data_IF_317499094807
#
_entry.id   IF_317499094807
#
_cell.length_a   1.000
_cell.length_b   1.000
_cell.length_c   1.000
_cell.angle_alpha   90.00
_cell.angle_beta   90.00
_cell.angle_gamma   90.00
#
_symmetry.space_group_name_H-M   'P 1'
#
loop_
_entity.id
_entity.type
_entity.pdbx_description
1 polymer ?
#
# COMPACT_ATOMS: atom_id res chain seq x y z
N UNK A 1 4.36 6.60 40.86
CA UNK A 1 2.80 6.41 40.04
C UNK A 1 2.56 7.45 39.01
N UNK A 2 2.80 8.63 38.68
CA UNK A 2 2.84 9.84 38.22
C UNK A 2 3.61 9.68 36.78
N UNK A 3 4.96 9.01 37.18
CA UNK A 3 5.53 8.94 36.14
C UNK A 3 5.57 7.87 35.16
N UNK A 4 5.02 6.85 35.79
CA UNK A 4 4.89 5.30 34.60
C UNK A 4 3.08 5.82 33.65
N UNK A 5 2.32 6.80 34.14
CA UNK A 5 1.52 7.28 33.39
C UNK A 5 1.61 8.01 32.57
N UNK A 6 2.56 8.91 32.56
CA UNK A 6 3.34 10.13 31.66
C UNK A 6 3.76 9.06 30.49
N UNK A 7 4.64 7.98 31.22
CA UNK A 7 5.39 7.32 30.04
C UNK A 7 4.40 6.68 29.06
N UNK A 8 3.42 5.86 29.52
CA UNK A 8 2.13 5.31 28.92
C UNK A 8 1.65 6.26 28.37
N UNK A 9 1.93 7.14 28.55
CA UNK A 9 1.29 8.32 27.52
C UNK A 9 1.74 8.76 26.47
N UNK A 10 3.09 8.56 26.84
CA UNK A 10 4.07 8.75 25.35
C UNK A 10 4.23 8.10 24.78
N UNK A 11 3.74 6.69 25.31
CA UNK A 11 4.24 5.46 24.38
C UNK A 11 2.87 5.45 23.53
N UNK A 12 1.62 5.32 24.16
CA UNK A 12 0.37 6.01 23.17
C UNK A 12 0.35 6.96 22.34
N UNK A 13 0.88 8.01 22.76
CA UNK A 13 1.10 8.92 21.65
C UNK A 13 1.83 8.88 20.83
N UNK A 14 2.89 8.36 21.03
CA UNK A 14 4.02 7.88 19.97
C UNK A 14 3.36 6.89 19.07
N UNK A 15 3.12 6.27 19.32
CA UNK A 15 1.73 5.04 18.69
C UNK A 15 1.15 5.42 17.75
N UNK A 16 0.53 6.61 18.02
CA UNK A 16 -0.44 7.46 16.68
C UNK A 16 0.42 7.72 15.94
N UNK A 17 1.72 8.13 15.85
CA UNK A 17 2.61 8.85 14.88
C UNK A 17 2.55 7.97 13.67
N UNK A 18 1.95 8.44 12.38
CA UNK A 18 1.61 7.73 11.30
C UNK A 18 0.77 6.47 10.40
N UNK A 19 -0.48 6.77 10.26
CA UNK A 19 -1.18 6.13 9.76
C UNK A 19 -0.88 6.43 7.84
N UNK A 20 0.56 6.44 7.81
CA UNK A 20 1.04 6.64 6.57
C UNK A 20 0.49 5.62 5.83
N UNK A 21 -0.14 6.21 4.37
CA UNK A 21 -0.09 5.09 3.22
C UNK A 21 1.17 4.14 3.29
N UNK A 22 1.22 2.64 3.51
CA UNK A 22 1.93 1.97 2.99
C UNK A 22 1.85 1.48 1.41
N UNK A 23 1.84 2.37 0.51
CA UNK A 23 1.62 1.61 -0.87
C UNK A 23 2.49 0.44 -1.15
N UNK A 24 3.35 -0.04 -1.43
CA UNK A 24 4.09 -0.87 -1.71
C UNK A 24 3.31 -2.12 -0.67
N UNK A 25 3.09 -2.31 0.28
CA UNK A 25 2.40 -3.19 1.37
C UNK A 25 0.83 -3.06 0.60
N UNK A 26 -0.23 -2.33 0.55
CA UNK A 26 -1.21 -2.61 -0.62
C UNK A 26 -0.62 -3.47 -1.67
N UNK A 27 -0.35 -2.71 -2.61
CA UNK A 27 0.57 -3.36 -3.49
C UNK A 27 0.43 -4.62 -3.80
N UNK A 28 1.51 -5.33 -2.38
CA UNK A 28 2.36 -6.28 -2.14
C UNK A 28 3.44 -6.48 -3.51
N UNK A 29 3.87 -5.24 -3.86
CA UNK A 29 5.16 -4.91 -4.85
C UNK A 29 5.52 -3.82 -4.87
N UNK A 30 7.25 -3.81 -4.51
CA UNK A 30 8.36 -2.56 -4.68
C UNK A 30 8.30 -1.88 -5.80
N UNK A 31 7.77 -2.77 -6.95
CA UNK A 31 8.56 -2.32 -8.11
C UNK A 31 6.84 -2.75 -9.28
N UNK A 32 6.61 -1.25 -9.32
CA UNK A 32 5.28 -0.88 -10.28
C UNK A 32 5.65 0.31 -10.77
N UNK A 33 4.72 0.45 -11.87
CA UNK A 33 4.44 1.34 -13.10
C UNK A 33 2.95 1.93 -13.21
N UNK A 34 2.83 2.83 -12.24
CA UNK A 34 1.25 3.50 -12.74
C UNK A 34 0.91 4.34 -14.01
N UNK A 35 -0.20 4.06 -14.61
CA UNK A 35 -0.11 4.74 -16.35
C UNK A 35 -1.75 5.00 -16.03
N UNK A 36 -1.72 6.58 -15.63
CA UNK A 36 -3.19 6.89 -15.67
C UNK A 36 -3.16 7.65 -16.81
N UNK A 37 -4.73 8.06 -17.48
CA UNK A 37 -5.09 8.84 -18.48
C UNK A 37 -6.33 9.78 -17.94
N UNK A 38 -6.14 10.96 -17.74
CA UNK A 38 -7.38 12.10 -17.16
C UNK A 38 -7.36 12.80 -18.15
N UNK A 39 -9.03 12.39 -18.80
CA UNK A 39 -9.17 13.03 -20.12
C UNK A 39 -8.48 13.02 -21.06
N UNK A 40 -7.40 13.86 -21.55
CA UNK A 40 -6.33 13.87 -22.62
C UNK A 40 -5.12 14.03 -22.13
N UNK A 41 -4.74 14.17 -20.82
CA UNK A 41 -3.56 14.15 -20.52
C UNK A 41 -3.43 13.01 -19.62
N UNK A 42 -1.65 12.18 -19.99
CA UNK A 42 -1.59 11.07 -19.90
C UNK A 42 -0.44 11.01 -18.61
N UNK A 43 0.23 10.13 -17.93
CA UNK A 43 0.74 10.43 -17.12
C UNK A 43 1.40 8.71 -16.56
N UNK A 44 2.48 8.74 -16.12
CA UNK A 44 3.50 7.56 -16.02
C UNK A 44 4.50 7.68 -15.02
N UNK A 45 4.14 7.04 -13.73
CA UNK A 45 4.66 7.17 -12.23
C UNK A 45 5.31 5.82 -12.00
N UNK A 46 6.51 5.81 -11.33
CA UNK A 46 6.84 4.83 -11.15
C UNK A 46 6.39 5.29 -9.33
N UNK A 47 6.16 3.35 -9.03
CA UNK A 47 5.60 3.61 -7.84
C UNK A 47 6.08 3.69 -6.17
N UNK A 48 7.51 3.83 -6.60
CA UNK A 48 8.18 3.96 -5.34
C UNK A 48 8.01 5.11 -4.82
N UNK A 49 6.47 5.25 -4.05
CA UNK A 49 5.93 6.17 -3.61
C UNK A 49 6.59 6.47 -2.18
N UNK A 50 6.84 6.98 -1.78
CA UNK A 50 7.70 7.15 -0.53
C UNK A 50 6.14 7.06 0.82
N UNK A 51 6.74 6.15 1.59
CA UNK A 51 5.47 6.07 3.02
C UNK A 51 4.74 7.31 3.60
N UNK A 52 3.40 7.16 3.28
CA UNK A 52 2.85 7.96 3.45
C UNK A 52 2.42 8.93 2.44
N UNK A 53 2.57 8.98 0.74
CA UNK A 53 2.14 9.51 0.11
C UNK A 53 1.45 8.81 -0.84
N UNK A 54 0.85 9.81 -1.66
CA UNK A 54 -0.41 9.20 -2.19
C UNK A 54 0.16 9.17 -4.07
N UNK A 55 0.02 7.90 -4.96
CA UNK A 55 0.47 8.44 -6.14
C UNK A 55 0.05 9.76 -7.15
N UNK A 56 0.64 10.73 -7.61
CA UNK A 56 0.28 11.67 -7.92
C UNK A 56 -0.09 12.39 -9.35
N UNK A 57 -0.81 10.75 -9.88
CA UNK A 57 -1.68 10.43 -11.11
C UNK A 57 -2.98 10.05 -10.44
N UNK A 58 -3.10 10.21 -8.98
CA UNK A 58 -4.40 9.88 -8.47
C UNK A 58 -4.48 11.04 -8.11
N UNK A 59 -3.54 12.44 -7.28
CA UNK A 59 -4.31 13.78 -6.84
C UNK A 59 -3.74 15.01 -7.89
N UNK A 60 -3.51 14.77 -9.00
CA UNK A 60 -2.94 16.15 -9.57
C UNK A 60 -4.00 16.26 -10.77
N UNK A 61 -4.64 17.63 -10.58
CA UNK A 61 -5.68 18.41 -11.33
C UNK A 61 -4.99 18.51 -12.97
N UNK A 62 -5.09 17.94 -13.71
CA UNK A 62 -4.62 17.98 -15.13
C UNK A 62 -5.43 18.70 -15.97
N UNK A 63 -5.10 19.93 -15.84
CA UNK A 63 -6.00 20.70 -17.06
C UNK A 63 -5.65 20.17 -18.50
N UNK A 64 -6.91 20.12 -18.99
CA UNK A 64 -6.91 19.29 -20.34
C UNK A 64 -6.15 20.41 -21.47
N UNK A 65 -5.22 20.20 -22.34
CA UNK A 65 -4.78 20.78 -23.01
C UNK A 65 -5.84 21.08 -24.23
N UNK A 66 -6.15 22.48 -24.92
CA UNK A 66 -6.96 22.32 -26.50
C UNK A 66 -7.07 21.51 -27.46
N UNK A 67 -5.36 20.96 -27.60
CA UNK A 67 -5.09 20.13 -28.79
C UNK A 67 -4.88 18.60 -27.81
N UNK A 68 -6.35 18.07 -27.86
CA UNK A 68 -6.03 17.10 -27.42
C UNK A 68 -6.43 15.80 -28.80
N UNK A 69 -5.36 14.48 -28.92
CA UNK A 69 -5.44 13.80 -29.57
C UNK A 69 -6.30 12.60 -29.33
N UNK A 70 -6.50 11.92 -28.24
CA UNK A 70 -7.30 10.90 -27.26
C UNK A 70 -7.50 10.85 -26.15
N UNK A 71 -9.22 11.23 -26.81
CA UNK A 71 -10.43 11.25 -25.37
C UNK A 71 -10.75 10.20 -24.59
N UNK A 72 -10.92 10.13 -23.42
CA UNK A 72 -11.34 8.76 -22.48
C UNK A 72 -10.45 7.85 -22.99
N UNK A 73 -9.16 8.10 -22.87
CA UNK A 73 -8.32 6.73 -23.25
C UNK A 73 -8.25 5.47 -22.03
N UNK A 74 -8.78 4.49 -22.88
CA UNK A 74 -8.40 3.28 -21.45
C UNK A 74 -7.53 2.29 -21.96
N UNK A 75 -6.44 2.29 -21.22
CA UNK A 75 -5.54 1.22 -20.55
C UNK A 75 -5.35 -0.14 -20.70
N UNK A 76 -4.50 -0.89 -21.43
CA UNK A 76 -4.61 -2.25 -21.43
C UNK A 76 -2.49 -2.92 -21.64
N UNK A 77 -2.83 -3.65 -20.80
CA UNK A 77 -1.34 -4.47 -20.63
C UNK A 77 -1.81 -5.73 -21.75
N UNK A 78 -0.58 -5.62 -22.70
CA UNK A 78 -0.39 -6.89 -23.74
C UNK A 78 0.77 -7.51 -23.43
N UNK A 79 0.61 -8.33 -22.93
CA UNK A 79 1.85 -9.70 -23.01
C UNK A 79 1.81 -11.02 -23.85
N UNK A 80 2.79 -10.96 -24.53
CA UNK A 80 2.73 -11.95 -24.98
C UNK A 80 2.63 -13.05 -24.82
N UNK A 81 2.07 -14.29 -25.71
CA UNK A 81 1.59 -16.07 -25.08
C UNK A 81 2.72 -16.08 -24.08
N UNK A 82 3.73 -16.58 -24.92
CA UNK A 82 5.22 -17.18 -23.85
C UNK A 82 5.42 -16.21 -22.83
N UNK A 83 5.09 -15.00 -22.54
CA UNK A 83 5.67 -14.18 -21.60
C UNK A 83 7.44 -13.62 -21.62
N UNK A 84 7.54 -14.38 -22.44
CA UNK A 84 9.15 -13.99 -22.58
C UNK A 84 9.72 -12.63 -23.17
N UNK A 85 7.96 -11.70 -23.79
CA UNK A 85 8.40 -10.66 -24.52
C UNK A 85 7.78 -9.44 -23.79
N UNK A 86 8.49 -8.31 -24.05
CA UNK A 86 8.23 -6.96 -23.43
C UNK A 86 6.82 -6.66 -23.48
N UNK A 87 6.34 -6.46 -22.53
CA UNK A 87 4.99 -5.96 -22.40
C UNK A 87 4.68 -5.02 -23.09
N UNK A 88 3.62 -4.50 -23.75
CA UNK A 88 3.20 -3.86 -24.57
C UNK A 88 2.35 -2.48 -23.97
N UNK A 89 1.83 -1.40 -24.11
CA UNK A 89 0.76 -0.77 -23.76
C UNK A 89 -0.14 -0.30 -24.72
N UNK A 90 -1.48 -0.39 -24.39
CA UNK A 90 -1.79 -0.14 -25.47
C UNK A 90 -3.02 0.91 -24.94
N UNK A 91 -3.21 2.36 -25.33
CA UNK A 91 -4.30 3.43 -25.15
C UNK A 91 -5.33 3.00 -26.21
N UNK A 92 -6.54 2.70 -25.40
CA UNK A 92 -7.47 3.15 -26.77
C UNK A 92 -8.55 3.99 -26.21
N UNK A 93 -8.79 5.09 -27.57
CA UNK A 93 -9.67 6.34 -27.35
C UNK A 93 -10.26 6.89 -27.90
N UNK A 94 -10.76 7.83 -27.76
CA UNK A 94 -11.67 8.66 -28.90
C UNK A 94 -10.50 9.63 -29.64
N UNK A 95 -11.23 9.94 -30.99
CA UNK A 95 -10.13 10.67 -31.76
C UNK A 95 -11.17 11.75 -31.42
N UNK A 96 -11.17 13.37 -31.16
CA UNK A 96 -11.52 14.10 -30.82
C UNK A 96 -12.05 15.16 -32.32
N UNK A 97 -11.67 14.73 -33.55
CA UNK A 97 -12.16 14.73 -34.64
C UNK A 97 -13.86 15.21 -34.85
N UNK A 98 -14.13 16.65 -35.61
CA UNK A 98 -15.83 16.62 -35.49
C UNK A 98 -16.31 16.29 -36.42
N UNK A 99 -15.50 14.85 -37.35
CA UNK A 99 -16.69 14.36 -38.87
C UNK A 99 -16.25 12.88 -38.61
N UNK A 100 -15.53 12.21 -37.21
CA UNK A 100 -15.30 10.81 -37.05
C UNK A 100 -15.19 11.07 -35.28
N UNK A 101 -16.56 9.97 -35.00
CA UNK A 101 -15.71 8.77 -33.80
C UNK A 101 -15.50 8.19 -33.79
N UNK A 102 -13.99 8.08 -34.32
CA UNK A 102 -13.13 7.09 -35.04
C UNK A 102 -12.50 6.83 -33.55
N UNK A 103 -12.42 5.52 -33.36
CA UNK A 103 -11.38 4.55 -32.45
C UNK A 103 -10.28 4.83 -32.60
N UNK A 104 -9.61 5.10 -32.23
CA UNK A 104 -7.65 5.69 -32.19
C UNK A 104 -7.24 4.55 -31.31
N UNK A 105 -6.62 3.57 -31.42
CA UNK A 105 -5.64 2.53 -31.44
C UNK A 105 -4.15 2.90 -30.81
N UNK A 106 -3.71 3.39 -29.79
CA UNK A 106 -2.62 3.62 -29.82
C UNK A 106 -1.31 2.77 -29.04
N UNK A 107 -0.49 1.59 -29.21
CA UNK A 107 0.26 1.05 -29.33
C UNK A 107 1.75 1.82 -28.80
N UNK A 108 2.05 1.36 -27.81
CA UNK A 108 3.16 1.55 -27.65
C UNK A 108 4.71 0.80 -27.61
N UNK A 109 4.89 0.56 -28.94
CA UNK A 109 6.13 -0.66 -29.06
C UNK A 109 7.65 -0.28 -28.67
N UNK A 110 7.95 0.77 -29.03
CA UNK A 110 9.41 1.21 -28.46
C UNK A 110 9.70 2.16 -27.95
N UNK A 111 9.58 3.12 -27.27
CA UNK A 111 9.70 4.42 -26.60
C UNK A 111 9.76 5.05 -25.80
N UNK A 112 9.48 4.07 -24.64
CA UNK A 112 9.70 4.07 -23.02
C UNK A 112 10.90 3.99 -22.88
N UNK A 113 12.19 3.61 -23.71
CA UNK A 113 13.81 3.24 -23.72
C UNK A 113 14.06 4.35 -24.18
N UNK A 114 13.34 5.80 -24.44
CA UNK A 114 14.81 6.54 -23.79
C UNK A 114 14.75 6.20 -22.56
N UNK A 115 15.69 6.79 -21.80
CA UNK A 115 15.30 6.45 -20.50
C UNK A 115 14.64 7.95 -20.65
N UNK A 116 13.70 8.03 -19.55
CA UNK A 116 13.06 8.69 -18.53
C UNK A 116 14.44 8.25 -17.76
N UNK A 117 15.57 9.77 -17.62
CA UNK A 117 16.31 9.43 -16.78
C UNK A 117 15.66 10.12 -15.76
N UNK A 118 15.43 8.66 -15.11
CA UNK A 118 15.21 8.26 -14.12
C UNK A 118 16.03 8.57 -13.12
N UNK A 119 16.89 9.79 -12.93
CA UNK A 119 18.20 9.98 -11.64
C UNK A 119 17.09 9.21 -11.01
N UNK A 120 17.50 8.88 -9.87
CA UNK A 120 17.61 7.42 -9.06
C UNK A 120 16.60 8.32 -7.77
N UNK A 121 16.27 9.16 -7.77
CA UNK A 121 15.49 9.99 -6.76
C UNK A 121 14.60 11.13 -7.21
N UNK A 122 14.69 11.14 -8.70
CA UNK A 122 13.82 12.53 -9.04
C UNK A 122 12.01 11.43 -9.76
N UNK A 123 11.10 11.69 -8.82
CA UNK A 123 9.90 11.70 -9.18
C UNK A 123 9.49 12.69 -10.21
N UNK A 124 9.26 12.43 -11.35
CA UNK A 124 9.18 13.42 -12.62
C UNK A 124 7.95 12.40 -12.98
N UNK A 125 6.27 13.32 -12.44
CA UNK A 125 5.53 13.62 -13.14
C UNK A 125 5.55 14.04 -14.10
N UNK A 126 5.58 13.66 -15.74
CA UNK A 126 6.02 14.23 -16.97
C UNK A 126 4.79 14.49 -17.08
N UNK A 127 3.42 15.46 -18.05
CA UNK A 127 2.33 15.65 -18.38
C UNK A 127 3.21 15.33 -19.63
N UNK A 128 3.10 14.39 -20.59
CA UNK A 128 3.40 13.57 -21.68
C UNK A 128 3.04 13.79 -23.06
N UNK A 129 3.13 15.50 -23.40
CA UNK A 129 2.47 15.48 -24.46
C UNK A 129 3.49 15.37 -26.17
N UNK A 130 4.47 14.97 -25.55
CA UNK A 130 5.67 15.01 -26.34
C UNK A 130 5.91 13.32 -27.02
N UNK A 131 5.27 12.23 -26.00
CA UNK A 131 5.69 10.81 -26.68
C UNK A 131 4.65 10.10 -27.44
N UNK A 132 3.71 11.06 -27.71
CA UNK A 132 2.65 10.59 -28.62
C UNK A 132 3.05 10.93 -30.40
N UNK A 133 3.93 11.13 -30.46
CA UNK A 133 4.40 11.06 -31.71
C UNK A 133 4.92 9.76 -31.90
N UNK A 134 5.63 8.81 -30.85
CA UNK A 134 6.65 7.81 -31.45
C UNK A 134 5.54 6.20 -31.44
N UNK A 135 3.91 7.18 -31.04
CA UNK A 135 3.40 5.68 -30.77
C UNK A 135 2.51 5.27 -32.37
N UNK A 136 2.53 3.77 -32.30
CA UNK A 136 1.84 3.33 -33.43
C UNK A 136 0.73 3.01 -33.66
N UNK A 137 0.25 4.76 -34.72
CA UNK A 137 -1.43 4.83 -34.49
C UNK A 137 -2.08 3.25 -35.04
N UNK A 138 -3.27 2.98 -34.96
CA UNK A 138 -4.33 1.48 -35.38
C UNK A 138 -5.63 1.68 -35.37
N UNK A 139 -6.09 2.27 -36.30
CA UNK A 139 -7.35 2.98 -36.41
C UNK A 139 -8.42 1.55 -36.26
N UNK A 140 -8.67 1.06 -35.43
CA UNK A 140 -10.36 0.25 -35.53
C UNK A 140 -11.46 0.69 -36.31
N UNK A 141 -12.08 0.29 -36.66
CA UNK A 141 -13.41 0.50 -37.40
C UNK A 141 -14.37 0.56 -36.32
N UNK A 142 -15.07 1.28 -36.05
CA UNK A 142 -16.08 1.66 -35.17
C UNK A 142 -16.92 2.08 -35.70
N UNK A 143 -18.64 1.97 -35.63
CA UNK A 143 -19.62 2.03 -36.24
C UNK A 143 -19.70 3.76 -35.57
N UNK A 144 -20.57 4.56 -36.05
CA UNK A 144 -20.55 6.00 -35.63
C UNK A 144 -21.70 5.88 -34.11
N UNK A 145 -21.41 4.49 -33.78
CA UNK A 145 -21.77 4.01 -32.09
C UNK A 145 -21.01 4.86 -31.31
N UNK A 146 -20.99 5.68 -29.97
CA UNK A 146 -20.41 5.92 -29.03
C UNK A 146 -19.52 4.76 -27.93
N UNK A 147 -18.52 4.34 -28.01
CA UNK A 147 -17.84 3.34 -27.66
C UNK A 147 -18.32 3.95 -25.58
N UNK A 148 -18.18 2.49 -25.01
CA UNK A 148 -18.12 2.60 -23.42
C UNK A 148 -17.17 2.09 -22.70
N UNK A 149 -16.47 1.29 -23.38
CA UNK A 149 -15.28 0.31 -22.47
C UNK A 149 -14.81 -0.77 -23.61
N UNK A 150 -13.57 -0.85 -23.31
CA UNK A 150 -12.58 -1.96 -23.92
C UNK A 150 -11.89 -2.69 -22.52
N UNK A 151 -12.06 -3.97 -23.07
CA UNK A 151 -11.49 -5.08 -22.03
C UNK A 151 -10.42 -5.82 -23.39
N UNK A 152 -8.95 -5.91 -22.63
CA UNK A 152 -8.19 -6.93 -23.37
C UNK A 152 -8.23 -8.30 -22.58
N UNK A 153 -8.45 -9.30 -22.74
CA UNK A 153 -8.48 -10.37 -22.45
C UNK A 153 -7.00 -11.14 -22.96
N UNK A 154 -6.63 -11.04 -21.72
CA UNK A 154 -4.83 -11.31 -22.10
C UNK A 154 -4.71 -12.92 -22.10
N UNK A 155 -5.43 -14.12 -22.08
CA UNK A 155 -5.75 -15.51 -21.77
C UNK A 155 -5.72 -15.56 -23.16
N UNK A 156 -6.72 -15.62 -24.26
CA UNK A 156 -7.24 -15.72 -25.19
C UNK A 156 -6.69 -14.56 -26.38
N UNK A 157 -5.71 -13.47 -25.99
CA UNK A 157 -5.39 -12.06 -27.01
C UNK A 157 -6.45 -11.79 -27.65
N UNK A 158 -7.51 -12.04 -27.17
CA UNK A 158 -9.10 -11.35 -27.54
C UNK A 158 -9.54 -9.82 -27.02
N UNK A 159 -9.13 -8.61 -27.50
CA UNK A 159 -9.78 -7.30 -27.74
C UNK A 159 -11.15 -7.02 -28.11
N UNK A 160 -12.01 -7.05 -26.90
CA UNK A 160 -13.15 -6.11 -26.66
C UNK A 160 -13.81 -4.88 -26.73
N UNK A 161 -14.51 -4.46 -27.92
CA UNK A 161 -14.99 -3.42 -27.92
C UNK A 161 -16.19 -3.20 -27.40
N UNK A 162 -16.72 -2.47 -26.52
CA UNK A 162 -18.16 -2.35 -26.53
C UNK A 162 -18.91 -0.61 -26.34
N UNK A 163 -20.10 -1.02 -27.02
CA UNK A 163 -20.98 0.00 -27.26
C UNK A 163 -21.77 0.19 -26.42
N UNK A 164 -22.33 1.32 -26.50
CA UNK A 164 -23.45 2.25 -25.64
C UNK A 164 -24.86 1.16 -26.06
N UNK A 165 -24.52 0.55 -27.42
CA UNK A 165 -26.10 0.57 -27.82
C UNK A 165 -25.86 -1.72 -27.67
N UNK A 166 -24.66 -1.99 -26.63
CA UNK A 166 -25.02 -3.32 -26.03
C UNK A 166 -23.96 -3.73 -27.36
N UNK A 167 -23.89 -3.32 -28.80
CA UNK A 167 -22.73 -4.33 -29.42
C UNK A 167 -21.34 -4.01 -28.96
N UNK A 168 -20.75 -5.76 -29.40
CA UNK A 168 -19.36 -6.01 -28.96
C UNK A 168 -18.56 -6.38 -30.55
N UNK A 169 -17.60 -5.53 -30.70
CA UNK A 169 -16.45 -6.29 -31.92
C UNK A 169 -15.28 -6.84 -30.67
N UNK A 170 -15.21 -7.79 -31.32
CA UNK A 170 -14.09 -8.64 -30.68
C UNK A 170 -13.12 -8.95 -31.87
N UNK A 171 -11.73 -8.44 -31.34
CA UNK A 171 -10.53 -8.39 -31.97
C UNK A 171 -9.75 -9.54 -31.75
N UNK A 172 -9.28 -10.43 -32.49
CA UNK A 172 -7.59 -11.12 -32.05
C UNK A 172 -6.45 -10.29 -32.37
N UNK A 173 -5.79 -10.36 -31.37
CA UNK A 173 -4.39 -9.67 -31.24
C UNK A 173 -3.27 -10.82 -31.66
N UNK A 174 -3.02 -9.76 -32.94
CA UNK A 174 -1.56 -11.24 -33.59
C UNK A 174 -0.64 -9.93 -33.46
N UNK A 175 0.21 -10.45 -32.36
CA UNK A 175 1.51 -9.95 -32.36
C UNK A 175 2.51 -10.36 -33.30
N UNK A 176 2.05 -10.44 -34.76
CA UNK A 176 3.06 -11.03 -35.95
C UNK A 176 2.24 -10.36 -37.04
N UNK A 177 1.20 -9.61 -36.52
CA UNK A 177 0.29 -8.52 -37.66
C UNK A 177 0.62 -7.70 -38.51
N UNK A 178 2.16 -7.20 -37.73
CA UNK A 178 2.74 -6.24 -38.88
C UNK A 178 1.73 -4.65 -38.56
N UNK A 179 1.57 -4.07 -39.40
CA UNK A 179 0.34 -2.96 -39.22
C UNK A 179 -0.74 -2.91 -38.95
N UNK A 180 -1.42 -3.67 -38.77
CA UNK A 180 -2.89 -4.13 -38.40
C UNK A 180 -2.74 -5.70 -37.25
N UNK A 181 -2.24 -5.41 -36.02
CA UNK A 181 -1.97 -6.63 -34.96
C UNK A 181 -3.45 -7.10 -34.85
N UNK A 182 -4.54 -6.17 -34.83
CA UNK A 182 -5.79 -6.42 -34.88
C UNK A 182 -6.41 -7.13 -35.75
N UNK A 183 -7.40 -8.30 -35.87
CA UNK A 183 -8.38 -9.11 -36.60
C UNK A 183 -9.45 -8.97 -36.37
N UNK A 184 -10.68 -8.37 -36.80
CA UNK A 184 -11.78 -8.70 -36.31
C UNK A 184 -12.49 -9.43 -36.19
N UNK A 185 -12.76 -10.78 -35.43
CA UNK A 185 -13.09 -12.38 -35.09
C UNK A 185 -14.50 -11.87 -35.61
N UNK A 186 -15.34 -11.02 -34.85
CA UNK A 186 -16.90 -11.26 -34.74
C UNK A 186 -17.43 -10.20 -33.98
N UNK A 187 -18.85 -9.80 -34.44
CA UNK A 187 -19.26 -8.47 -33.94
C UNK A 187 -20.35 -9.55 -33.08
N UNK A 188 -21.47 -8.88 -32.14
CA UNK A 188 -22.17 -9.76 -31.69
C UNK A 188 -22.67 -8.87 -30.77
N UNK A 189 -23.97 -9.04 -30.19
CA UNK A 189 -24.82 -8.21 -28.93
C UNK A 189 -24.48 -8.82 -28.01
N UNK A 190 -24.00 -7.77 -26.91
CA UNK A 190 -24.63 -8.40 -25.57
C UNK A 190 -25.59 -8.84 -24.72
N UNK A 191 -25.88 -9.63 -24.05
CA UNK A 191 -26.94 -9.37 -22.81
C UNK A 191 -27.61 -8.06 -22.68
N UNK A 192 -28.70 -8.05 -22.33
CA UNK A 192 -29.19 -6.93 -22.14
C UNK A 192 -28.74 -5.74 -20.56
N UNK A 193 -28.55 -6.60 -20.31
CA UNK A 193 -27.94 -6.53 -18.73
C UNK A 193 -26.62 -6.25 -18.41
N UNK A 194 -25.83 -6.30 -19.71
CA UNK A 194 -24.18 -5.68 -20.11
C UNK A 194 -24.70 -3.78 -20.25
N UNK A 195 -25.68 -3.23 -20.20
CA UNK A 195 -25.75 -2.08 -20.65
C UNK A 195 -26.28 -1.34 -19.30
N UNK A 196 -26.61 -2.55 -18.08
CA UNK A 196 -26.57 -1.91 -16.58
C UNK A 196 -25.43 -2.12 -15.60
N UNK A 197 -24.52 -2.56 -16.56
CA UNK A 197 -23.52 -2.96 -15.38
C UNK A 197 -22.57 -1.74 -15.85
N UNK A 198 -21.58 -1.07 -14.97
CA UNK A 198 -20.71 -0.28 -15.31
C UNK A 198 -19.31 -0.22 -14.42
N UNK A 199 -18.14 0.23 -14.87
CA UNK A 199 -17.03 0.33 -14.23
C UNK A 199 -16.51 -1.48 -14.55
N UNK A 200 -16.57 -1.38 -16.30
CA UNK A 200 -16.16 -2.59 -16.33
C UNK A 200 -14.57 -2.14 -16.82
N UNK A 201 -13.35 -2.89 -15.94
CA UNK A 201 -11.88 -3.10 -15.56
C UNK A 201 -11.49 -4.08 -16.01
N UNK A 202 -10.05 -4.18 -16.50
CA UNK A 202 -9.63 -5.66 -16.57
C UNK A 202 -8.39 -5.59 -15.59
N UNK A 203 -8.05 -6.98 -15.08
CA UNK A 203 -6.83 -7.25 -13.98
C UNK A 203 -6.19 -8.61 -15.01
N UNK A 204 -5.11 -7.72 -15.52
CA UNK A 204 -4.20 -9.22 -15.91
C UNK A 204 -3.80 -9.73 -15.29
N UNK A 205 -3.36 -9.84 -14.11
CA UNK A 205 -2.41 -10.51 -13.21
C UNK A 205 -3.61 -11.66 -12.85
N UNK A 206 -4.42 -11.29 -12.05
CA UNK A 206 -6.13 -12.13 -11.96
C UNK A 206 -6.61 -12.97 -13.09
N UNK A 207 -6.14 -12.35 -14.14
CA UNK A 207 -6.66 -13.05 -15.67
C UNK A 207 -8.49 -13.13 -15.44
N UNK A 208 -8.62 -11.49 -14.74
CA UNK A 208 -10.68 -11.53 -14.56
C UNK A 208 -10.95 -10.39 -15.43
N UNK A 209 -11.94 -9.45 -15.33
CA UNK A 209 -12.61 -8.47 -15.57
C UNK A 209 -13.77 -8.69 -14.20
N UNK A 210 -13.16 -7.37 -13.76
CA UNK A 210 -14.32 -6.75 -13.40
C UNK A 210 -15.43 -5.66 -13.24
N UNK A 211 -16.26 -5.72 -12.92
CA UNK A 211 -17.73 -4.68 -13.08
C UNK A 211 -19.12 -4.17 -11.81
N UNK A 212 -19.08 -3.40 -11.81
CA UNK A 212 -19.70 -3.02 -10.65
C UNK A 212 -21.36 -2.94 -11.35
N UNK A 213 -22.06 -3.59 -10.18
CA UNK A 213 -23.51 -3.71 -10.52
C UNK A 213 -24.66 -2.70 -8.99
N UNK A 214 -25.42 -1.88 -9.12
CA UNK A 214 -26.04 -1.83 -7.94
C UNK A 214 -27.11 -2.59 -7.39
N UNK A 215 -27.17 -3.02 -6.62
CA UNK A 215 -27.80 -4.05 -6.03
C UNK A 215 -28.72 -3.83 -4.68
N UNK A 216 -30.10 -4.22 -4.06
CA UNK A 216 -30.10 -3.34 -2.79
C UNK A 216 -29.78 -2.33 -2.49
N UNK A 217 -29.07 -1.18 -2.84
CA UNK A 217 -28.87 0.16 -2.65
C UNK A 217 -27.46 0.21 -2.21
N UNK A 218 -26.76 -1.07 -2.43
CA UNK A 218 -25.26 -1.40 -2.23
C UNK A 218 -24.71 -1.30 -3.91
N UNK A 219 -23.81 -0.95 -3.39
CA UNK A 219 -22.88 -1.47 -5.05
C UNK A 219 -21.85 -2.58 -4.74
N UNK A 220 -22.16 -3.76 -5.37
CA UNK A 220 -21.52 -4.68 -5.37
C UNK A 220 -20.87 -5.05 -6.20
N UNK A 221 -19.59 -5.60 -6.56
CA UNK A 221 -18.42 -5.80 -7.36
C UNK A 221 -18.43 -7.05 -7.61
N UNK A 222 -18.40 -7.60 -9.08
CA UNK A 222 -18.36 -8.79 -9.62
C UNK A 222 -17.33 -8.92 -10.28
N UNK A 223 -16.39 -10.72 -9.87
CA UNK A 223 -15.46 -11.00 -10.72
C UNK A 223 -15.67 -11.81 -11.93
N UNK A 224 -15.10 -11.74 -13.09
CA UNK A 224 -15.80 -12.86 -13.97
C UNK A 224 -14.14 -13.30 -14.71
N UNK A 225 -13.64 -14.20 -14.99
CA UNK A 225 -12.80 -15.09 -15.26
C UNK A 225 -12.24 -14.80 -16.71
N UNK A 226 -11.48 -14.44 -17.23
CA UNK A 226 -11.26 -14.15 -18.80
C UNK A 226 -11.91 -15.09 -19.67
N UNK A 227 -11.64 -16.72 -19.37
CA UNK A 227 -12.22 -17.91 -19.63
C UNK A 227 -13.48 -17.78 -19.82
N UNK A 228 -14.48 -17.09 -19.07
CA UNK A 228 -15.99 -16.97 -19.26
C UNK A 228 -16.05 -15.89 -19.74
N UNK A 229 -15.42 -15.00 -19.90
CA UNK A 229 -15.78 -13.52 -20.48
C UNK A 229 -16.88 -13.21 -21.55
N UNK A 230 -16.02 -14.19 -22.45
CA UNK A 230 -17.08 -14.27 -24.05
C UNK A 230 -18.93 -14.80 -23.74
N UNK A 231 -18.80 -15.63 -23.09
CA UNK A 231 -20.31 -16.35 -22.56
C UNK A 231 -20.92 -15.41 -21.37
N UNK A 232 -20.11 -14.49 -20.38
CA UNK A 232 -21.11 -13.65 -19.53
C UNK A 232 -21.31 -12.70 -20.11
N UNK A 233 -20.43 -12.17 -21.68
CA UNK A 233 -21.03 -10.80 -22.15
C UNK A 233 -22.28 -11.26 -23.21
N UNK A 234 -22.37 -12.94 -23.85
CA UNK A 234 -23.37 -13.20 -24.87
C UNK A 234 -24.82 -13.39 -23.75
N UNK A 235 -24.89 -14.30 -22.70
CA UNK A 235 -25.40 -14.56 -21.95
C UNK A 235 -26.11 -13.84 -20.40
N UNK A 236 -25.45 -12.52 -20.18
CA UNK A 236 -26.18 -11.64 -19.00
C UNK A 236 -25.84 -12.82 -17.72
N UNK A 237 -25.07 -13.59 -17.45
CA UNK A 237 -24.60 -14.22 -16.43
C UNK A 237 -24.00 -13.36 -15.13
N UNK A 238 -24.45 -13.37 -14.01
CA UNK A 238 -23.63 -12.63 -12.91
C UNK A 238 -22.33 -13.08 -12.86
N UNK A 239 -21.49 -12.33 -12.41
CA UNK A 239 -20.10 -12.59 -11.85
C UNK A 239 -20.25 -13.52 -10.68
N UNK A 240 -18.74 -13.63 -10.18
CA UNK A 240 -18.65 -14.10 -8.43
C UNK A 240 -18.59 -12.49 -7.89
N UNK A 241 -19.47 -12.39 -6.71
CA UNK A 241 -19.26 -11.16 -5.46
C UNK A 241 -17.74 -10.91 -4.72
N UNK A 242 -17.30 -9.79 -5.04
CA UNK A 242 -16.16 -9.79 -4.53
C UNK A 242 -15.70 -9.06 -2.97
N UNK A 243 -16.69 -8.15 -3.64
CA UNK A 243 -16.95 -6.42 -2.80
C UNK A 243 -18.34 -5.88 -2.87
N UNK A 244 -18.79 -5.80 -1.33
CA UNK A 244 -20.32 -4.83 -1.65
C UNK A 244 -19.31 -3.80 -0.65
N UNK A 245 -19.84 -2.53 -1.35
CA UNK A 245 -19.69 -1.00 -0.54
C UNK A 245 -21.22 -0.19 -0.22
N UNK A 246 -21.19 0.19 0.74
CA UNK A 246 -23.12 0.83 1.18
C UNK A 246 -22.85 2.22 0.26
N UNK A 247 -21.90 2.70 -0.08
CA UNK A 247 -21.60 3.85 -0.43
C UNK A 247 -21.78 3.97 -2.00
N UNK A 248 -22.26 4.72 -3.28
CA UNK A 248 -21.47 4.87 -4.52
C UNK A 248 -20.29 5.10 -4.65
N UNK A 249 -19.37 3.94 -5.38
CA UNK A 249 -17.81 4.09 -5.73
C UNK A 249 -17.83 4.41 -7.14
N UNK A 250 -17.15 5.58 -7.98
CA UNK A 250 -16.45 5.05 -9.26
C UNK A 250 -15.06 3.80 -8.95
N UNK A 251 -15.01 2.92 -9.08
CA UNK A 251 -13.82 2.36 -9.68
C UNK A 251 -13.05 2.27 -10.45
N UNK A 252 -11.73 2.77 -10.42
CA UNK A 252 -10.88 3.21 -11.48
C UNK A 252 -10.14 2.28 -12.53
N UNK A 253 -9.69 1.13 -11.25
CA UNK A 253 -8.89 0.26 -11.84
C UNK A 253 -8.58 -0.60 -10.32
N UNK A 254 -8.42 -1.95 -11.26
CA UNK A 254 -8.27 -3.38 -9.94
C UNK A 254 -7.42 -3.77 -10.42
N UNK A 255 -5.94 -4.33 -9.86
CA UNK A 255 -4.72 -5.37 -9.74
C UNK A 255 -4.53 -6.08 -8.84
N UNK A 256 -4.40 -7.29 -9.28
CA UNK A 256 -4.14 -7.93 -8.36
C UNK A 256 -4.34 -8.05 -6.60
N UNK A 257 -5.66 -7.84 -6.85
CA UNK A 257 -6.81 -7.47 -6.23
C UNK A 257 -6.81 -6.46 -5.02
N UNK A 258 -6.05 -5.41 -5.73
CA UNK A 258 -5.85 -4.18 -5.17
C UNK A 258 -6.81 -3.39 -6.57
N UNK A 259 -7.67 -2.43 -5.01
CA UNK A 259 -8.74 -1.58 -5.99
C UNK A 259 -8.19 -0.24 -5.93
N UNK A 260 -8.15 0.60 -6.53
CA UNK A 260 -8.53 2.10 -6.83
C UNK A 260 -9.64 2.23 -7.70
N UNK A 261 -10.28 3.12 -6.09
CA UNK A 261 -11.51 4.07 -6.25
C UNK A 261 -11.49 5.35 -6.05
N UNK A 262 -12.79 6.00 -6.13
CA UNK A 262 -12.75 7.13 -6.11
C UNK A 262 -14.63 7.46 -5.31
N UNK A 263 -14.71 8.35 -3.98
CA UNK A 263 -15.71 8.49 -3.26
C UNK A 263 -15.98 10.21 -3.78
N UNK A 264 -17.01 10.77 -4.21
CA UNK A 264 -17.48 11.74 -3.95
C UNK A 264 -18.69 12.39 -3.10
N UNK A 265 -18.07 13.28 -1.68
CA UNK A 265 -18.53 13.49 -1.15
C UNK A 265 -18.89 14.48 -0.73
N UNK A 266 -20.07 15.06 -1.17
CA UNK A 266 -20.49 16.56 -1.56
C UNK A 266 -19.78 17.39 -2.58
N UNK A 267 -18.71 18.53 -1.96
CA UNK A 267 -17.34 19.11 -2.75
C UNK A 267 -16.49 18.03 -2.65
N UNK A 268 -15.96 17.15 -2.27
CA UNK A 268 -14.86 16.60 -1.70
C UNK A 268 -15.04 15.18 -2.61
N UNK A 269 -13.77 15.25 -3.45
CA UNK A 269 -13.12 13.82 -4.18
C UNK A 269 -12.05 13.07 -3.29
N UNK A 270 -12.35 11.82 -2.75
CA UNK A 270 -11.10 10.90 -2.31
C UNK A 270 -10.87 9.79 -3.10
N UNK A 271 -10.08 9.72 -3.31
CA UNK A 271 -9.47 8.64 -3.97
C UNK A 271 -9.24 7.86 -2.89
N UNK A 272 -9.47 6.35 -3.15
CA UNK A 272 -9.14 5.80 -2.33
C UNK A 272 -8.06 4.28 -3.08
N UNK A 273 -7.29 3.99 -2.07
CA UNK A 273 -6.24 2.15 -2.51
C UNK A 273 -6.50 1.31 -1.61
N UNK A 274 -6.77 0.28 -1.66
CA UNK A 274 -7.17 -1.15 -0.94
C UNK A 274 -7.20 -2.23 -1.54
N UNK A 275 -6.93 -2.99 -0.53
CA UNK A 275 -7.25 -4.28 -0.47
C UNK A 275 -8.68 -4.85 -0.67
N UNK A 276 -8.91 -5.14 -2.16
CA UNK A 276 -10.32 -5.72 -1.98
C UNK A 276 -11.03 -6.69 -1.45
N UNK A 277 -10.06 -7.64 -0.36
CA UNK A 277 -10.55 -8.69 0.64
C UNK A 277 -10.47 -8.02 1.86
N UNK A 278 -10.01 -6.78 2.27
CA UNK A 278 -9.90 -6.53 3.43
C UNK A 278 -9.55 -4.65 3.31
N UNK A 279 -11.10 -4.27 2.83
CA UNK A 279 -10.60 -2.66 2.51
C UNK A 279 -11.00 -1.71 3.89
N UNK A 280 -10.41 -2.61 5.57
CA UNK A 280 -10.12 -1.73 6.35
C UNK A 280 -8.29 -1.81 6.25
N UNK A 281 -7.92 -2.06 5.23
CA UNK A 281 -6.46 -2.09 4.97
C UNK A 281 -6.29 -0.97 3.60
N UNK A 282 -6.16 0.40 3.82
CA UNK A 282 -6.38 1.45 2.65
C UNK A 282 -5.70 2.28 2.92
N UNK A 283 -5.52 3.19 2.08
CA UNK A 283 -5.38 4.40 1.93
C UNK A 283 -6.27 5.34 1.16
N UNK A 284 -6.45 6.90 2.47
CA UNK A 284 -7.12 7.54 1.59
C UNK A 284 -6.49 8.82 0.91
N UNK A 285 -6.29 8.82 -0.23
CA UNK A 285 -5.68 9.85 -0.68
C UNK A 285 -6.68 11.34 -1.40
N UNK A 286 -6.70 11.84 -0.51
CA UNK A 286 -7.24 13.45 -0.43
C UNK A 286 -6.88 14.25 -2.16
N UNK A 287 -7.59 14.21 -2.47
CA UNK A 287 -7.54 15.24 -4.15
C UNK A 287 -8.22 16.58 -4.40
N UNK A 288 -8.01 17.36 -4.95
CA UNK A 288 -9.03 18.71 -5.50
C UNK A 288 -9.87 18.19 -6.50
N UNK A 289 -10.87 19.14 -6.24
CA UNK A 289 -12.04 19.18 -6.27
C UNK A 289 -12.60 19.04 -7.89
N UNK A 290 -11.92 18.69 -8.80
CA UNK A 290 -11.69 18.62 -10.40
C UNK A 290 -11.16 17.69 -11.16
N UNK A 291 -10.75 16.76 -10.52
CA UNK A 291 -10.23 15.48 -11.26
C UNK A 291 -11.54 15.16 -12.28
N UNK A 292 -11.19 14.66 -13.82
CA UNK A 292 -12.57 14.59 -14.46
C UNK A 292 -12.68 12.90 -14.17
N UNK A 293 -14.25 12.84 -14.18
CA UNK A 293 -14.98 11.36 -13.97
C UNK A 293 -14.61 10.14 -14.43
N UNK A 294 -13.92 10.57 -16.12
CA UNK A 294 -13.04 9.34 -17.15
C UNK A 294 -11.54 9.04 -16.76
N UNK A 295 -11.11 8.70 -15.88
CA UNK A 295 -9.91 8.42 -15.28
C UNK A 295 -9.53 7.28 -15.44
N UNK A 296 -8.58 6.66 -16.30
CA UNK A 296 -8.07 5.42 -16.49
C UNK A 296 -6.80 4.71 -16.06
N UNK A 297 -6.84 4.12 -15.13
CA UNK A 297 -5.41 3.36 -14.24
C UNK A 297 -5.04 1.83 -14.84
N UNK A 298 -3.59 1.79 -15.77
CA UNK A 298 -2.94 0.49 -15.31
C UNK A 298 -1.79 0.62 -14.40
N UNK A 299 -1.93 -0.15 -13.65
CA UNK A 299 -0.76 -0.79 -12.56
C UNK A 299 0.09 -1.99 -13.31
N UNK A 300 1.50 -1.91 -13.41
CA UNK A 300 2.48 -2.40 -14.24
C UNK A 300 3.16 -2.94 -13.21
N UNK A 301 3.62 -4.71 -12.93
CA UNK A 301 4.26 -4.82 -11.60
C UNK A 301 5.06 -5.86 -12.06
N UNK A 302 6.13 -5.69 -10.60
CA UNK A 302 7.56 -6.79 -10.56
C UNK A 302 8.17 -7.06 -12.41
N UNK A 303 7.78 -8.24 -12.55
CA UNK A 303 8.54 -8.92 -13.96
C UNK A 303 7.91 -8.34 -15.15
N UNK A 304 6.93 -7.64 -15.13
CA UNK A 304 6.73 -7.09 -16.65
C UNK A 304 7.04 -5.37 -16.54
N UNK A 305 7.00 -4.75 -14.84
CA UNK A 305 7.65 -3.61 -14.65
C UNK A 305 9.00 -3.91 -15.03
N UNK A 306 9.96 -4.31 -14.88
CA UNK A 306 11.13 -5.02 -15.27
C UNK A 306 11.52 -4.92 -16.66
N UNK A 307 10.49 -5.73 -17.45
CA UNK A 307 10.94 -6.13 -18.91
C UNK A 307 10.02 -4.55 -19.09
N UNK A 308 9.32 -3.63 -18.74
CA UNK A 308 9.11 -2.53 -19.48
C UNK A 308 10.32 -1.67 -18.89
N UNK A 309 10.85 -1.41 -18.24
CA UNK A 309 11.72 -0.44 -18.03
C UNK A 309 12.86 -0.60 -18.76
N UNK A 310 13.65 -1.54 -18.20
CA UNK A 310 14.92 -2.36 -18.91
C UNK A 310 15.06 -2.22 -20.80
N UNK A 311 16.24 -1.34 -21.33
CA UNK A 311 16.06 -1.01 -22.58
C UNK A 311 16.42 -1.82 -23.56
N UNK A 312 17.34 -3.53 -23.10
CA UNK A 312 17.38 -4.37 -23.56
C UNK A 312 16.59 -5.74 -23.32
N UNK A 313 15.58 -5.27 -22.31
CA UNK A 313 14.51 -6.28 -22.63
C UNK A 313 14.60 -7.40 -21.95
N UNK A 314 15.04 -7.50 -20.68
CA UNK A 314 15.85 -8.70 -19.74
C UNK A 314 14.89 -9.95 -19.84
N UNK A 315 15.03 -11.17 -20.22
CA UNK A 315 14.27 -12.31 -20.50
C UNK A 315 13.01 -12.42 -19.26
N UNK A 316 11.99 -12.46 -18.92
CA UNK A 316 11.18 -12.74 -17.91
C UNK A 316 11.71 -13.54 -16.71
N UNK A 317 12.60 -14.48 -17.33
CA UNK A 317 13.48 -14.97 -15.95
C UNK A 317 14.25 -14.25 -15.38
N UNK A 318 15.23 -13.40 -16.07
CA UNK A 318 16.04 -12.48 -15.46
C UNK A 318 15.32 -11.58 -14.42
N UNK A 319 14.48 -11.21 -14.84
CA UNK A 319 13.59 -10.33 -14.14
C UNK A 319 13.24 -10.85 -12.23
N UNK A 320 12.52 -11.66 -12.82
CA UNK A 320 12.14 -12.42 -11.74
C UNK A 320 13.36 -13.08 -10.55
N UNK A 321 14.85 -13.61 -11.22
CA UNK A 321 15.63 -13.86 -10.83
C UNK A 321 16.39 -12.65 -9.89
N UNK A 322 15.85 -11.24 -10.32
CA UNK A 322 16.48 -9.86 -9.73
C UNK A 322 15.52 -9.46 -8.73
N UNK A 323 13.99 -9.78 -9.01
CA UNK A 323 13.14 -9.40 -8.00
C UNK A 323 12.98 -10.03 -6.61
N UNK A 324 13.66 -11.39 -6.81
CA UNK A 324 13.53 -11.96 -5.73
C UNK A 324 14.19 -12.23 -4.77
N UNK A 325 15.55 -11.41 -4.64
CA UNK A 325 16.57 -10.76 -3.61
C UNK A 325 15.65 -10.30 -2.83
N UNK A 326 14.71 -8.52 -3.95
CA UNK A 326 13.92 -7.96 -3.32
C UNK A 326 12.72 -7.94 -1.96
N UNK A 327 12.19 -9.37 -2.73
CA UNK A 327 10.83 -10.10 -1.66
C UNK A 327 11.82 -10.63 -0.67
N UNK A 328 12.41 -10.82 -0.35
CA UNK A 328 13.09 -11.45 0.69
C UNK A 328 13.57 -10.47 1.64
N UNK A 329 14.46 -9.66 1.16
CA UNK A 329 14.34 -8.14 1.98
C UNK A 329 13.50 -7.56 2.01
N UNK A 330 12.03 -7.71 1.70
CA UNK A 330 10.96 -7.37 2.41
C UNK A 330 10.18 -7.19 3.49
N UNK A 331 10.43 -8.47 4.14
CA UNK A 331 10.25 -8.42 5.95
C UNK A 331 11.00 -7.62 6.02
N UNK A 332 10.28 -6.18 6.89
CA UNK A 332 10.67 -5.36 7.34
C UNK A 332 12.37 -5.51 8.41
N UNK A 333 13.27 -5.18 7.92
CA UNK A 333 14.63 -5.70 8.62
C UNK A 333 14.47 -5.70 10.18
N UNK A 334 14.34 -6.76 10.31
CA UNK A 334 14.19 -6.72 12.45
C UNK A 334 14.84 -5.71 13.47
N UNK A 335 15.94 -4.95 12.82
CA UNK A 335 16.55 -4.03 13.33
C UNK A 335 15.81 -3.26 14.20
N UNK A 336 14.94 -2.52 13.86
CA UNK A 336 13.84 -1.86 14.92
C UNK A 336 13.76 -3.01 16.36
N UNK A 337 13.40 -4.16 15.47
CA UNK A 337 12.71 -4.88 16.56
C UNK A 337 13.65 -5.54 18.05
N UNK A 338 15.11 -5.32 17.10
CA UNK A 338 15.45 -5.94 18.99
C UNK A 338 16.05 -4.58 19.58
N UNK A 339 15.87 -3.50 18.96
CA UNK A 339 15.82 -2.13 19.50
C UNK A 339 14.75 -1.77 20.33
N UNK A 340 13.56 -2.26 20.20
CA UNK A 340 12.12 -2.03 20.90
C UNK A 340 12.21 -3.54 21.80
N UNK A 341 12.51 -4.57 21.97
CA UNK A 341 12.47 -5.52 22.33
C UNK A 341 14.41 -5.25 23.87
N UNK A 342 15.09 -4.59 23.69
CA UNK A 342 16.08 -4.10 24.20
C UNK A 342 15.30 -3.13 24.74
N UNK A 343 14.57 -1.96 24.56
CA UNK A 343 13.62 -1.17 25.00
C UNK A 343 12.72 -1.90 26.39
N UNK A 344 12.26 -3.03 26.16
CA UNK A 344 11.27 -3.43 26.42
C UNK A 344 12.12 -4.41 28.25
N UNK A 345 13.31 -4.84 27.90
CA UNK A 345 14.01 -5.16 28.89
C UNK A 345 14.35 -4.08 29.53
N UNK A 346 14.95 -3.33 29.18
CA UNK A 346 15.56 -2.37 30.53
C UNK A 346 14.42 -1.56 30.71
N UNK A 347 13.08 -1.28 30.71
CA UNK A 347 11.77 -0.59 31.27
C UNK A 347 11.85 -1.81 32.40
N UNK A 348 11.71 -3.12 32.15
CA UNK A 348 11.34 -4.33 32.86
C UNK A 348 12.39 -4.37 34.18
N UNK A 349 13.91 -4.20 33.85
CA UNK A 349 14.77 -4.54 34.38
C UNK A 349 14.52 -3.07 35.64
N UNK A 350 14.06 -1.67 35.15
CA UNK A 350 13.81 -0.23 35.68
C UNK A 350 13.10 -0.67 36.91
N UNK A 351 11.66 -1.27 36.31
CA UNK A 351 10.41 -1.45 37.66
C UNK A 351 10.72 -2.98 38.13
N UNK A 352 12.13 -3.89 37.80
CA UNK A 352 12.57 -4.63 38.95
C UNK A 352 13.04 -4.13 40.33
N UNK A 353 14.08 -2.85 40.17
CA UNK A 353 14.85 -2.34 41.30
C UNK A 353 14.14 -1.25 41.90
N UNK A 354 13.09 -0.71 41.17
CA UNK A 354 12.00 0.18 41.63
C UNK A 354 10.95 -0.84 43.11
N UNK A 355 10.80 -2.10 42.71
CA UNK A 355 10.28 -2.98 43.83
C UNK A 355 11.21 -3.27 44.53
N UNK A 356 12.21 -3.98 44.53
CA UNK A 356 13.30 -3.90 45.12
C UNK A 356 13.50 -3.01 46.25
N UNK A 357 14.01 -1.63 45.78
CA UNK A 357 14.15 -0.98 46.24
C UNK A 357 13.20 -0.04 47.68
N UNK A 358 12.05 -0.44 46.64
CA UNK A 358 10.39 -0.11 47.65
C UNK A 358 10.39 -1.03 48.79
N UNK A 359 10.82 -2.69 48.14
CA UNK A 359 11.06 -3.60 49.53
C UNK A 359 12.01 -3.51 50.70
N UNK A 360 13.07 -3.00 50.10
CA UNK A 360 14.55 -2.93 51.17
C UNK A 360 13.59 -1.86 51.83
N UNK A 361 13.24 -0.34 51.35
CA UNK A 361 12.67 0.53 52.19
C UNK A 361 11.59 0.37 53.04
N UNK A 362 10.87 -0.64 52.97
CA UNK A 362 9.46 -0.89 53.80
C UNK A 362 10.08 -1.71 54.91
N UNK A 363 10.99 -2.73 54.32
CA UNK A 363 12.10 -3.70 55.40
C UNK A 363 13.02 -3.04 56.65
N UNK A 364 13.61 -1.98 55.63
CA UNK A 364 14.39 -1.36 56.82
C UNK A 364 13.15 -0.34 57.92
N UNK A 365 12.37 0.37 57.34
CA UNK A 365 11.41 1.29 57.67
C UNK A 365 10.78 -0.05 59.08
N UNK A 366 10.35 -1.49 58.54
CA UNK A 366 9.89 -2.37 60.13
C UNK A 366 10.80 -2.34 61.00
N UNK A 367 12.07 -2.42 60.66
CA UNK A 367 13.90 -2.99 61.34
C UNK A 367 13.74 -1.60 62.39
N UNK A 368 13.46 -0.18 61.87
CA UNK A 368 13.63 0.67 62.54
C UNK A 368 12.80 0.55 63.36
N UNK A 369 11.05 0.68 62.91
CA UNK A 369 10.20 0.59 64.32
C UNK A 369 10.66 -0.44 65.27
N UNK A 370 10.72 -1.72 64.89
CA UNK A 370 11.27 -2.61 65.98
C UNK A 370 12.09 -2.12 67.23
N UNK A 371 13.31 -1.66 66.51
CA UNK A 371 14.51 -1.24 66.65
C UNK A 371 14.01 -0.02 68.35
N UNK A 372 13.35 0.86 67.54
CA UNK A 372 12.69 1.69 68.30
C UNK A 372 11.53 1.39 69.67
N UNK A 373 10.65 0.40 69.21
CA UNK A 373 10.13 0.45 70.28
C UNK A 373 10.64 -1.26 71.27
N UNK A 374 11.56 -1.52 71.34
CA UNK A 374 12.42 -2.50 72.08
C UNK A 374 13.40 -1.03 73.02
N UNK A 375 13.84 0.05 72.30
CA UNK A 375 14.35 1.12 72.96
C UNK A 375 13.50 1.78 73.89
N UNK A 376 11.98 1.66 73.40
CA UNK A 376 11.08 2.17 74.15
C UNK A 376 10.91 1.37 75.42
N UNK A 377 10.67 0.21 75.03
CA UNK A 377 10.39 -0.55 75.86
C UNK A 377 11.61 -0.46 77.24
N UNK A 378 12.58 -1.09 76.58
CA UNK A 378 13.89 -1.03 77.81
C UNK A 378 14.43 0.83 78.55
N UNK A 379 13.58 1.69 77.85
CA UNK A 379 13.09 3.02 78.78
C UNK A 379 12.41 2.56 79.92
N UNK A 380 11.41 2.32 79.19
CA UNK A 380 10.01 2.17 80.20
C UNK A 380 10.58 1.17 81.32
N UNK A 381 11.43 0.30 80.93
CA UNK A 381 11.41 -0.82 81.84
C UNK A 381 13.05 -0.24 82.70
N UNK A 382 13.38 0.59 83.09
CA UNK A 382 13.99 1.37 83.42
C UNK A 382 13.91 2.27 84.40
N UNK A 383 13.07 3.23 83.39
CA UNK A 383 11.89 3.99 84.92
C UNK A 383 11.09 3.59 85.36
N UNK A 384 10.33 2.37 85.46
CA UNK A 384 9.65 1.49 86.13
C UNK A 384 11.24 1.16 87.31
N UNK A 385 11.86 0.41 86.96
CA UNK A 385 13.25 -0.12 88.03
C UNK A 385 13.28 1.07 89.14
N UNK A 386 13.46 2.47 89.27
CA UNK A 386 13.59 3.52 89.93
C UNK A 386 15.16 3.83 89.74
N UNK A 387 16.15 3.39 88.79
CA UNK A 387 17.38 3.45 88.42
C UNK A 387 17.39 4.62 87.94
N UNK A 388 17.55 5.93 88.21
CA UNK A 388 17.80 7.48 88.05
C UNK A 388 19.18 7.22 87.17
N UNK A 389 19.43 8.40 86.29
CA UNK A 389 20.41 8.56 85.36
C UNK A 389 21.51 8.82 85.71
N UNK A 390 22.28 7.29 85.71
CA UNK A 390 23.55 7.70 85.94
C UNK A 390 24.66 8.62 85.59
N UNK A 391 24.61 9.68 85.88
CA UNK A 391 25.70 10.88 85.45
C UNK A 391 26.89 9.91 85.58
N UNK A 392 27.64 10.06 83.96
CA UNK A 392 29.04 9.55 83.84
C UNK A 392 29.70 10.87 83.54
N UNK A 393 30.62 10.61 84.89
CA UNK A 393 30.96 11.98 84.80
C UNK A 393 32.58 11.06 84.30
N UNK A 394 33.59 11.13 83.08
CA UNK A 394 34.35 10.65 83.09
C UNK A 394 35.91 11.95 83.68
N UNK A 395 36.13 11.56 84.66
CA UNK A 395 37.27 12.69 85.39
C UNK A 395 37.95 11.59 86.50
N UNK A 396 38.90 11.52 85.76
CA UNK A 396 40.52 11.01 86.24
C UNK A 396 41.02 10.66 85.46
N UNK A 397 42.92 11.18 85.17
CA UNK A 397 43.72 11.04 84.70
C UNK A 397 44.05 10.02 85.43
N UNK A 398 44.53 8.86 85.26
CA UNK A 398 45.61 7.62 85.04
C UNK A 398 45.56 6.55 84.76
N UNK A 399 46.83 6.33 84.15
CA UNK A 399 47.38 4.80 84.12
C UNK A 399 46.95 4.10 82.97
N UNK A 400 47.65 3.90 81.84
CA UNK A 400 47.40 2.44 81.47
C UNK A 400 48.18 1.19 81.89
N UNK A 401 47.41 0.36 81.69
CA UNK A 401 47.82 -1.14 81.77
C UNK A 401 46.90 -1.77 80.99
N UNK A 402 47.23 -2.53 79.84
CA UNK A 402 47.46 -3.80 79.14
C UNK A 402 46.53 -5.13 79.54
N UNK A 403 46.33 -5.41 78.51
CA UNK A 403 46.48 -6.93 78.37
C UNK A 403 46.65 -7.28 76.95
N UNK A 404 47.58 -7.92 77.13
CA UNK A 404 48.34 -8.49 75.28
C UNK A 404 48.49 -10.23 76.25
N UNK A 405 48.16 -11.42 75.59
CA UNK A 405 48.75 -12.48 75.42
C UNK A 405 47.09 -13.36 75.25
N UNK A 406 47.15 -14.40 74.67
CA UNK A 406 48.63 -15.62 74.09
C UNK A 406 48.31 -15.79 72.44
N UNK A 407 48.97 -16.17 71.89
CA UNK A 407 49.79 -17.42 70.72
C UNK A 407 48.80 -18.34 70.24
N UNK A 408 48.49 -18.75 69.20
CA UNK A 408 49.29 -19.02 68.04
C UNK A 408 49.61 -20.77 67.94
N UNK A 409 50.43 -21.57 66.64
CA UNK A 409 50.56 -22.29 66.63
C UNK A 409 49.49 -23.57 65.91
N UNK A 410 49.28 -24.76 64.88
CA UNK A 410 50.64 -24.96 63.84
C UNK A 410 50.46 -25.08 62.42
N UNK A 411 50.95 -25.02 61.32
CA UNK A 411 52.07 -26.12 60.48
C UNK A 411 51.75 -27.47 60.71
N UNK A 412 51.75 -27.78 59.48
CA UNK A 412 52.48 -28.52 58.71
C UNK A 412 52.32 -28.37 56.89
#
# INVERSE_FOLDING_TARGET
MRYVAFCLLLFLGATRAQTGCDLPSILNTKHALIVGANGCIFSFEDARVEEGQCPKTLTSPLNSPSNCTLQNAQFHLLRGKSGNKRPRILAIGQSPSRHSSNLEVQMFEDDLSRPIKVEPFALTHRALNQTFENAKKISLYAEHVRWKYSLFDSFNQLLYILYGNGQVNCYLYNEYGGRSPFLNMMTFRADSKFTLRSNYIEDPYEQAVYYTEQNNGKMEVYKVPHKDLLIHLVRGNPGQVVASFEEERNIIAITSGVIFSRLATGEQVINQIGDLSDMAKKCDCEGTTYASAQASFLVIRDADYCMTVHEDGPMRAKCLEELNPVIEEGEPDSDWTWLVVLILVLCTMIVILMLLSILFWLRSRRSNRQYKAEVEKVRFLNDQAGLGPSSYYPNSSTGRVLDQSVDRWHVY
#
